data_IF_506213632472
#
_entry.id   IF_506213632472
#
_cell.length_a   1.000
_cell.length_b   1.000
_cell.length_c   1.000
_cell.angle_alpha   90.00
_cell.angle_beta   90.00
_cell.angle_gamma   90.00
#
_symmetry.space_group_name_H-M   'P 1'
#
loop_
_entity.id
_entity.type
_entity.pdbx_description
1 polymer ?
#
# COMPACT_ATOMS: atom_id res chain seq x y z
N UNK A 1 -40.72 -8.63 67.98
CA UNK A 1 -41.04 -7.69 66.33
C UNK A 1 -40.30 -6.75 66.65
N UNK A 2 -38.84 -6.47 65.45
CA UNK A 2 -38.07 -5.47 65.23
C UNK A 2 -36.77 -6.41 64.58
N UNK A 3 -36.81 -6.60 63.46
CA UNK A 3 -35.76 -7.03 62.18
C UNK A 3 -35.54 -5.55 61.43
N UNK A 4 -34.82 -4.35 61.63
CA UNK A 4 -34.49 -3.91 60.26
C UNK A 4 -33.16 -3.68 60.55
N UNK A 5 -32.56 -4.58 59.39
CA UNK A 5 -30.79 -4.30 59.23
C UNK A 5 -30.16 -4.89 58.32
N UNK A 6 -31.22 -5.31 57.80
CA UNK A 6 -30.95 -6.50 56.15
C UNK A 6 -31.03 -5.72 54.91
N UNK A 7 -31.71 -4.62 54.99
CA UNK A 7 -32.49 -4.38 53.67
C UNK A 7 -31.64 -3.00 53.24
N UNK A 8 -30.57 -2.27 54.61
CA UNK A 8 -29.78 -1.55 53.53
C UNK A 8 -28.63 -2.24 52.95
N UNK A 9 -28.24 -3.43 53.39
CA UNK A 9 -27.02 -3.85 52.88
C UNK A 9 -27.44 -4.21 51.22
N UNK A 10 -28.37 -4.63 50.98
CA UNK A 10 -28.87 -5.32 49.22
C UNK A 10 -28.90 -3.75 48.21
N UNK A 11 -28.85 -2.82 49.15
CA UNK A 11 -29.26 -1.13 48.58
C UNK A 11 -28.10 -0.69 47.76
N UNK A 12 -26.50 -0.84 49.15
CA UNK A 12 -25.60 -0.46 48.45
C UNK A 12 -24.42 -1.86 47.63
N UNK A 13 -25.48 -2.97 47.48
CA UNK A 13 -25.16 -3.69 46.27
C UNK A 13 -25.55 -3.71 45.40
N UNK A 14 -26.10 -2.93 45.30
CA UNK A 14 -27.73 -2.75 43.77
C UNK A 14 -27.04 -1.50 43.28
N UNK A 15 -26.29 -0.91 43.92
CA UNK A 15 -25.95 0.67 43.73
C UNK A 15 -24.62 0.73 43.71
N UNK A 16 -23.80 -0.59 44.27
CA UNK A 16 -22.22 -0.56 43.92
C UNK A 16 -22.14 -1.32 42.36
N UNK A 17 -22.56 -1.73 41.86
CA UNK A 17 -22.67 -2.55 40.96
C UNK A 17 -22.97 -1.68 39.18
N UNK A 18 -23.88 -0.57 39.23
CA UNK A 18 -24.01 0.28 38.27
C UNK A 18 -22.84 1.11 37.35
N UNK A 19 -21.98 1.33 38.49
CA UNK A 19 -20.83 2.24 38.23
C UNK A 19 -19.68 1.93 37.27
N UNK A 20 -19.54 0.40 36.53
CA UNK A 20 -18.61 -0.02 36.09
C UNK A 20 -19.23 -0.43 34.85
N UNK A 21 -20.02 -0.28 34.09
CA UNK A 21 -20.16 -0.14 32.49
C UNK A 21 -20.48 1.04 32.06
N UNK A 22 -20.12 2.27 32.53
CA UNK A 22 -19.57 3.50 31.56
C UNK A 22 -18.57 2.75 30.77
N UNK A 23 -18.32 2.18 29.83
CA UNK A 23 -17.40 1.94 28.86
C UNK A 23 -16.88 3.45 28.17
N UNK A 24 -15.76 3.64 28.26
CA UNK A 24 -15.25 4.77 28.25
C UNK A 24 -15.56 4.98 26.99
N UNK A 25 -15.99 6.19 26.87
CA UNK A 25 -16.17 6.88 25.81
C UNK A 25 -14.38 7.18 24.93
N UNK A 26 -13.88 6.47 24.14
CA UNK A 26 -12.29 6.42 23.02
C UNK A 26 -12.29 7.50 22.24
N UNK A 27 -11.88 8.27 22.65
CA UNK A 27 -11.46 9.54 21.39
C UNK A 27 -10.00 9.23 20.84
N UNK A 28 -10.04 9.54 19.92
CA UNK A 28 -9.30 9.43 18.19
C UNK A 28 -8.48 10.62 18.28
N UNK A 29 -7.27 10.93 17.72
CA UNK A 29 -6.87 11.43 16.35
C UNK A 29 -7.71 11.52 15.51
N UNK A 30 -7.79 12.59 14.30
CA UNK A 30 -8.52 12.38 13.24
C UNK A 30 -8.22 13.58 12.40
N UNK A 31 -7.18 12.54 11.29
CA UNK A 31 -6.58 13.74 9.97
C UNK A 31 -6.21 12.69 9.15
N UNK A 32 -6.83 13.40 7.54
CA UNK A 32 -6.38 12.68 6.60
C UNK A 32 -5.08 13.53 5.63
N UNK A 33 -4.54 13.05 5.33
CA UNK A 33 -3.00 13.73 4.44
C UNK A 33 -2.56 12.83 3.33
N UNK A 34 -2.65 14.32 1.99
CA UNK A 34 -2.13 13.36 1.23
C UNK A 34 -1.26 13.97 0.42
N UNK A 35 -0.25 13.96 0.09
CA UNK A 35 1.17 14.96 -0.17
C UNK A 35 2.10 14.63 -1.26
N UNK A 36 2.82 15.24 -2.19
CA UNK A 36 4.24 14.84 -2.41
C UNK A 36 4.96 16.24 -2.30
N UNK A 37 6.04 15.54 -1.88
CA UNK A 37 7.08 16.83 -0.76
C UNK A 37 9.04 16.21 -1.33
N UNK A 38 9.08 17.36 -2.02
CA UNK A 38 10.54 16.93 -2.12
C UNK A 38 11.83 16.60 -1.05
N UNK A 39 11.55 16.86 0.38
CA UNK A 39 12.29 16.62 1.42
C UNK A 39 10.86 16.40 2.89
N UNK A 40 10.28 15.69 2.83
CA UNK A 40 9.62 15.68 3.71
C UNK A 40 10.46 15.23 5.52
N UNK A 41 11.50 15.14 5.18
CA UNK A 41 12.31 14.12 6.70
C UNK A 41 12.10 15.36 7.28
N UNK A 42 12.37 16.34 7.43
CA UNK A 42 12.57 17.76 8.38
C UNK A 42 11.11 18.46 8.17
N UNK A 43 10.10 18.13 7.24
CA UNK A 43 8.74 19.30 7.14
C UNK A 43 7.53 18.55 7.43
N UNK A 44 7.38 17.39 7.13
CA UNK A 44 5.98 16.95 7.20
C UNK A 44 5.77 16.93 9.16
N UNK A 45 4.72 17.71 9.34
CA UNK A 45 3.98 17.41 10.99
C UNK A 45 2.95 16.72 10.31
N UNK A 46 2.81 15.91 11.26
CA UNK A 46 1.62 14.50 11.13
C UNK A 46 0.80 15.02 12.44
N UNK A 47 1.01 16.15 12.95
CA UNK A 47 -0.07 16.84 14.29
C UNK A 47 -1.49 17.30 13.31
N UNK A 48 -2.48 16.70 14.13
CA UNK A 48 -4.05 17.36 13.98
C UNK A 48 -4.55 17.54 14.91
N UNK A 49 -5.32 18.67 14.87
CA UNK A 49 -6.12 19.34 15.60
C UNK A 49 -7.81 18.58 15.98
N UNK A 50 -7.98 18.05 14.76
CA UNK A 50 -9.11 16.96 15.08
C UNK A 50 -9.35 16.21 15.81
N UNK A 51 -10.37 16.17 16.49
CA UNK A 51 -10.41 14.74 17.67
C UNK A 51 -11.71 14.19 16.77
N UNK A 52 -12.08 12.79 17.27
CA UNK A 52 -13.30 12.12 16.69
C UNK A 52 -13.69 11.18 17.88
N UNK A 53 -15.06 11.04 18.18
CA UNK A 53 -15.84 10.00 19.59
C UNK A 53 -15.78 8.64 18.29
N UNK A 54 -14.84 7.73 19.08
CA UNK A 54 -15.42 6.72 18.53
C UNK A 54 -16.17 5.48 19.20
N UNK A 55 -17.12 4.63 17.89
CA UNK A 55 -18.29 3.36 18.60
C UNK A 55 -17.42 2.53 19.63
N UNK A 56 -18.46 2.25 20.02
CA UNK A 56 -17.63 1.02 21.33
C UNK A 56 -17.16 -0.10 20.83
N UNK A 57 -15.59 -0.46 21.57
CA UNK A 57 -15.06 -1.71 20.52
C UNK A 57 -14.14 -1.40 20.11
N UNK A 58 -14.16 0.14 19.34
CA UNK A 58 -13.28 0.36 18.73
C UNK A 58 -11.98 0.71 18.79
N UNK A 59 -10.73 0.84 18.09
CA UNK A 59 -9.68 1.44 18.61
C UNK A 59 -9.05 2.65 18.00
N UNK A 60 -7.93 3.21 18.14
CA UNK A 60 -7.72 4.72 17.42
C UNK A 60 -6.83 3.84 16.15
N UNK A 61 -6.56 4.31 15.33
CA UNK A 61 -5.34 4.40 13.97
C UNK A 61 -4.30 5.34 14.22
N UNK A 62 -3.48 4.84 13.49
CA UNK A 62 -2.62 6.27 12.72
C UNK A 62 -1.81 5.26 11.51
N UNK A 63 -1.93 5.65 10.47
CA UNK A 63 -1.81 5.30 9.70
C UNK A 63 -0.48 6.03 8.19
N UNK A 64 0.47 5.84 7.82
CA UNK A 64 1.38 6.58 6.60
C UNK A 64 2.16 5.47 5.89
N UNK A 65 1.82 5.71 4.43
CA UNK A 65 2.19 5.25 3.59
C UNK A 65 3.63 6.41 2.63
N UNK A 66 4.62 5.90 2.89
CA UNK A 66 5.40 6.69 2.44
C UNK A 66 6.49 6.38 1.02
N UNK A 67 6.37 6.76 -0.64
CA UNK A 67 7.26 6.28 -1.91
C UNK A 67 7.53 7.59 -2.24
N UNK A 68 9.01 7.23 -1.97
CA UNK A 68 10.42 8.15 -2.97
C UNK A 68 10.38 7.61 -4.11
N UNK A 69 10.85 8.68 -4.75
CA UNK A 69 11.02 8.21 -6.14
C UNK A 69 11.79 10.03 -6.65
N UNK A 70 13.36 9.55 -6.82
CA UNK A 70 14.69 10.58 -6.81
C UNK A 70 14.45 11.24 -6.15
N UNK A 71 14.28 12.56 -5.89
CA UNK A 71 14.00 13.27 -5.02
C UNK A 71 12.76 13.95 -4.57
N UNK A 72 11.56 13.25 -4.83
CA UNK A 72 10.08 13.49 -4.38
C UNK A 72 9.57 12.42 -3.80
N UNK A 73 9.14 12.50 -2.95
CA UNK A 73 8.20 11.35 -2.07
C UNK A 73 6.79 11.64 -1.81
N UNK A 74 5.88 11.07 -2.01
CA UNK A 74 4.66 10.75 -1.98
C UNK A 74 4.32 10.60 -0.39
N UNK A 75 3.03 11.19 0.50
CA UNK A 75 2.83 10.64 1.66
C UNK A 75 1.29 11.11 1.39
N UNK A 76 0.48 9.83 1.71
CA UNK A 76 -0.50 9.22 2.61
C UNK A 76 -0.58 8.74 3.58
N UNK A 77 -2.02 9.80 4.38
CA UNK A 77 -1.06 9.58 5.71
C UNK A 77 -2.83 9.79 6.34
N UNK A 78 -3.16 9.28 7.45
CA UNK A 78 -4.39 9.09 8.09
C UNK A 78 -4.59 8.87 9.43
N UNK A 79 -5.58 9.17 10.22
CA UNK A 79 -5.50 9.16 11.85
C UNK A 79 -7.12 9.04 11.49
N UNK A 80 -7.68 8.14 12.64
CA UNK A 80 -8.89 8.20 13.42
C UNK A 80 -9.71 6.79 13.98
N UNK A 81 -10.69 6.65 13.99
CA UNK A 81 -11.23 5.58 14.81
C UNK A 81 -12.05 4.57 13.64
N UNK A 82 -11.35 2.77 14.29
CA UNK A 82 -11.15 1.92 13.38
C UNK A 82 -12.38 1.05 14.09
N UNK A 83 -12.88 0.06 13.66
CA UNK A 83 -14.35 -0.71 14.39
C UNK A 83 -13.88 -1.80 14.96
N UNK A 84 -12.56 -2.50 14.06
CA UNK A 84 -12.01 -3.76 14.48
C UNK A 84 -10.27 -3.71 14.22
N UNK A 85 -9.86 -4.85 15.25
CA UNK A 85 -8.28 -4.65 14.42
C UNK A 85 -7.53 -5.34 16.11
N UNK A 86 -6.33 -5.57 16.41
CA UNK A 86 -5.56 -5.93 17.50
C UNK A 86 -4.92 -4.75 17.65
N UNK A 87 -4.11 -4.57 18.83
CA UNK A 87 -3.03 -3.61 18.85
C UNK A 87 -1.80 -3.67 18.75
N UNK A 88 -1.61 -3.15 17.49
CA UNK A 88 -0.17 -3.52 17.00
C UNK A 88 0.54 -2.36 16.79
N UNK A 89 2.02 -2.14 16.65
CA UNK A 89 2.63 -1.18 15.76
C UNK A 89 3.25 -2.26 14.48
N UNK A 90 3.25 -1.94 13.30
CA UNK A 90 3.85 -2.33 12.39
C UNK A 90 4.31 -1.27 11.56
N UNK A 91 5.41 -1.74 10.78
CA UNK A 91 6.80 -1.19 10.00
C UNK A 91 7.06 -2.21 8.98
N UNK A 92 6.95 -1.10 8.20
CA UNK A 92 7.02 -2.35 6.21
C UNK A 92 8.00 -1.62 5.47
N UNK A 93 9.23 -2.10 5.49
CA UNK A 93 9.43 -1.20 4.18
C UNK A 93 9.50 -2.83 3.04
N UNK A 94 8.55 -2.16 2.21
CA UNK A 94 8.11 -2.90 0.84
C UNK A 94 8.71 -2.49 -0.39
N UNK A 95 9.78 -1.78 -0.40
CA UNK A 95 11.16 -1.64 -1.57
C UNK A 95 12.06 -0.46 -0.72
N UNK A 96 13.28 -1.92 -0.94
CA UNK A 96 14.68 -0.87 -0.37
C UNK A 96 15.27 -0.27 -1.44
N UNK A 97 16.36 0.37 -1.08
CA UNK A 97 17.71 1.52 -1.43
C UNK A 97 18.62 -0.29 -2.27
N UNK A 98 18.83 0.54 -3.45
CA UNK A 98 18.84 1.82 -3.93
C UNK A 98 17.44 2.01 -5.54
N UNK A 99 17.56 2.81 -5.43
CA UNK A 99 16.16 3.56 -6.09
C UNK A 99 14.83 3.94 -5.83
N UNK A 100 13.65 3.54 -6.29
CA UNK A 100 12.32 3.33 -5.26
C UNK A 100 12.55 3.34 -3.92
N UNK A 101 11.95 3.62 -3.26
CA UNK A 101 12.09 3.19 -1.93
C UNK A 101 10.67 3.00 -0.89
N UNK A 102 9.78 2.43 -0.32
CA UNK A 102 8.55 2.14 0.26
C UNK A 102 8.16 1.76 1.51
N UNK A 103 7.98 2.76 2.10
CA UNK A 103 7.92 2.25 3.92
C UNK A 103 6.28 2.74 3.79
N UNK A 104 6.03 1.57 4.67
CA UNK A 104 4.74 2.17 5.59
C UNK A 104 5.12 1.84 7.35
N UNK A 105 4.22 2.81 7.95
CA UNK A 105 3.66 2.63 9.21
C UNK A 105 2.33 2.67 10.01
N UNK A 106 1.96 1.71 10.41
CA UNK A 106 0.52 1.34 10.92
C UNK A 106 0.54 1.46 12.60
N UNK A 107 -0.10 2.23 13.33
CA UNK A 107 -0.45 2.07 14.64
C UNK A 107 -1.70 2.10 15.47
N UNK A 108 -2.29 0.84 16.08
CA UNK A 108 -3.66 0.60 16.31
C UNK A 108 -3.42 0.32 17.84
N UNK A 109 -4.08 0.83 18.89
CA UNK A 109 -4.13 1.48 19.92
C UNK A 109 -5.36 1.67 20.40
N UNK A 110 -5.52 1.18 21.80
CA UNK A 110 -7.14 0.95 22.71
C UNK A 110 -6.84 2.49 23.64
N UNK A 111 -6.08 3.55 23.95
CA UNK A 111 -6.21 4.71 24.18
C UNK A 111 -6.58 5.44 24.15
N UNK A 112 -7.35 6.72 24.64
CA UNK A 112 -7.63 7.60 24.15
C UNK A 112 -6.61 8.28 23.83
N UNK A 113 -6.36 9.26 22.37
CA UNK A 113 -5.44 10.14 21.78
C UNK A 113 -4.58 9.11 22.23
N UNK A 114 -4.24 8.26 22.08
CA UNK A 114 -3.12 7.09 21.63
C UNK A 114 -2.26 7.17 20.42
N UNK A 115 -3.35 7.45 19.05
CA UNK A 115 -2.37 7.47 18.20
C UNK A 115 -1.76 9.10 17.65
N UNK A 116 -1.66 9.54 18.63
CA UNK A 116 -0.57 10.88 18.32
C UNK A 116 1.13 11.53 17.95
N UNK A 117 1.15 10.33 16.89
CA UNK A 117 2.78 10.34 16.46
C UNK A 117 2.41 11.59 15.63
N UNK A 118 3.96 12.40 15.48
CA UNK A 118 3.97 14.09 15.27
C UNK A 118 5.04 13.92 14.09
N UNK A 119 5.81 13.27 13.90
CA UNK A 119 7.09 12.87 13.50
C UNK A 119 7.52 12.02 12.69
N UNK A 120 8.10 11.46 11.38
CA UNK A 120 8.19 10.65 10.65
C UNK A 120 9.82 10.75 11.26
N UNK A 121 10.87 11.25 11.54
CA UNK A 121 12.10 11.24 11.74
C UNK A 121 12.71 9.61 11.64
N UNK A 122 12.12 8.63 12.71
CA UNK A 122 12.36 7.56 13.24
C UNK A 122 11.95 6.70 11.88
N UNK A 123 11.13 6.72 11.13
CA UNK A 123 10.87 6.09 10.14
C UNK A 123 11.70 6.65 8.67
N UNK A 124 12.18 7.85 8.84
CA UNK A 124 12.91 8.09 7.83
C UNK A 124 14.23 7.60 7.14
N UNK A 125 14.71 7.18 8.84
CA UNK A 125 16.02 6.33 8.46
C UNK A 125 16.22 5.24 7.51
N UNK A 126 14.84 4.77 7.19
CA UNK A 126 15.01 3.65 6.47
C UNK A 126 14.83 4.48 4.74
N UNK A 127 14.79 5.35 4.25
CA UNK A 127 14.58 6.44 3.25
C UNK A 127 16.05 7.11 3.20
N UNK A 128 17.17 7.36 3.84
CA UNK A 128 17.85 7.60 4.06
C UNK A 128 19.17 6.43 3.10
N UNK A 129 19.50 7.58 1.99
CA UNK A 129 20.38 6.47 1.02
C UNK A 129 22.18 6.58 1.32
N UNK A 130 22.48 5.84 2.00
CA UNK A 130 23.67 5.98 1.61
C UNK A 130 24.27 6.31 0.59
N UNK A 131 25.55 7.37 0.21
CA UNK A 131 25.84 7.88 -1.11
C UNK A 131 26.00 6.55 -2.01
N UNK A 132 25.15 6.12 -2.67
CA UNK A 132 25.48 5.14 -3.42
C UNK A 132 26.29 5.82 -4.85
N UNK A 133 27.44 5.37 -5.28
CA UNK A 133 27.87 5.68 -6.66
C UNK A 133 27.03 5.34 -7.67
N UNK A 134 26.76 6.76 -8.17
CA UNK A 134 25.87 6.63 -9.98
C UNK A 134 26.37 6.19 -10.82
N UNK A 135 25.79 5.12 -11.50
CA UNK A 135 26.29 4.03 -12.29
C UNK A 135 25.06 4.66 -13.54
N UNK A 136 26.67 5.18 -15.04
CA UNK A 136 26.57 5.78 -15.87
C UNK A 136 25.24 5.50 -17.26
N UNK A 137 25.44 3.63 -16.72
CA UNK A 137 24.83 2.62 -17.69
C UNK A 137 23.14 2.82 -18.03
N UNK A 138 22.43 2.80 -17.02
CA UNK A 138 21.18 2.92 -16.38
C UNK A 138 20.32 4.12 -16.25
N UNK A 139 19.54 4.68 -17.05
CA UNK A 139 18.63 6.16 -17.15
C UNK A 139 17.02 5.25 -17.21
N UNK A 140 16.12 6.03 -16.00
CA UNK A 140 15.16 5.92 -16.04
C UNK A 140 14.22 6.95 -15.77
N UNK A 141 12.73 6.88 -16.40
CA UNK A 141 11.78 8.40 -16.22
C UNK A 141 11.72 7.52 -14.92
N UNK A 142 11.92 9.46 -14.06
CA UNK A 142 11.70 9.03 -12.43
C UNK A 142 10.51 10.07 -11.92
N UNK A 143 9.67 9.82 -11.35
CA UNK A 143 8.24 10.60 -10.94
C UNK A 143 8.04 10.16 -9.74
N UNK A 144 7.20 10.69 -9.05
CA UNK A 144 6.30 10.23 -8.26
C UNK A 144 4.75 11.15 -8.00
N UNK A 145 3.77 11.14 -8.19
CA UNK A 145 2.17 11.96 -8.28
C UNK A 145 0.95 11.24 -7.86
N UNK A 146 0.46 12.69 -6.51
CA UNK A 146 -0.65 11.80 -6.72
C UNK A 146 -1.65 12.18 -8.27
N UNK A 147 -2.41 11.29 -8.12
CA UNK A 147 -2.99 10.90 -10.21
C UNK A 147 -1.70 10.34 -10.70
N UNK A 148 -1.50 11.53 -12.00
CA UNK A 148 -0.82 11.04 -13.03
C UNK A 148 0.64 12.32 -12.95
N UNK A 149 1.95 11.42 -13.33
CA UNK A 149 2.73 12.24 -13.50
C UNK A 149 2.82 13.10 -14.56
N UNK A 150 3.15 14.49 -14.33
CA UNK A 150 2.97 15.49 -15.49
C UNK A 150 3.98 15.72 -16.67
N UNK A 151 5.47 14.99 -15.69
CA UNK A 151 6.67 15.11 -16.66
C UNK A 151 7.07 13.77 -15.76
N UNK A 152 8.25 13.33 -16.34
CA UNK A 152 9.26 11.99 -15.95
C UNK A 152 10.50 12.23 -16.51
N UNK A 153 11.17 13.02 -15.82
CA UNK A 153 12.70 13.26 -16.37
C UNK A 153 13.27 11.77 -16.77
N UNK A 154 14.21 11.45 -17.70
CA UNK A 154 15.39 10.35 -17.12
C UNK A 154 16.27 10.36 -16.51
N UNK A 155 16.62 10.12 -15.92
CA UNK A 155 18.00 10.22 -14.20
C UNK A 155 18.66 9.20 -14.76
N UNK A 156 19.86 9.49 -14.25
CA UNK A 156 21.11 8.42 -14.21
C UNK A 156 20.76 7.60 -12.63
N UNK A 157 20.67 6.44 -12.98
CA UNK A 157 20.29 5.23 -11.27
C UNK A 157 21.28 5.20 -10.62
N UNK A 158 21.03 4.83 -9.70
CA UNK A 158 22.10 4.79 -8.67
C UNK A 158 22.65 3.07 -8.90
N UNK A 159 23.85 3.01 -8.16
CA UNK A 159 24.24 1.56 -8.45
C UNK A 159 23.63 0.48 -7.74
N UNK A 160 23.57 -0.86 -8.09
CA UNK A 160 22.64 -1.81 -8.24
C UNK A 160 21.76 -2.30 -8.18
N UNK A 161 20.94 -0.81 -8.99
CA UNK A 161 19.37 -1.11 -9.78
C UNK A 161 19.90 -1.16 -11.31
N UNK A 162 18.73 -2.33 -11.80
CA UNK A 162 19.05 -3.22 -12.60
C UNK A 162 17.86 -2.81 -13.59
N UNK A 163 16.96 -2.12 -13.58
CA UNK A 163 15.54 -1.57 -14.42
C UNK A 163 15.24 -0.82 -14.07
N UNK A 164 13.66 -0.27 -15.07
CA UNK A 164 13.12 1.07 -14.75
C UNK A 164 12.01 0.12 -14.13
N UNK A 165 11.10 0.81 -13.16
CA UNK A 165 9.62 0.53 -12.82
C UNK A 165 8.89 1.73 -13.54
N UNK A 166 7.52 1.33 -13.49
CA UNK A 166 6.56 1.94 -14.33
C UNK A 166 5.38 1.36 -13.54
N UNK A 167 4.69 1.77 -12.86
CA UNK A 167 3.31 1.65 -11.89
C UNK A 167 2.21 2.79 -11.57
N UNK A 168 1.29 2.52 -11.02
CA UNK A 168 0.41 2.84 -10.05
C UNK A 168 0.16 1.99 -9.28
N UNK A 169 0.07 2.63 -8.00
CA UNK A 169 -1.03 2.29 -6.63
C UNK A 169 -2.29 2.85 -6.72
N UNK A 170 -3.34 1.87 -6.96
CA UNK A 170 -4.60 2.93 -6.36
C UNK A 170 -4.66 2.07 -5.30
N UNK A 171 -5.16 3.31 -4.03
CA UNK A 171 -5.15 3.27 -2.85
C UNK A 171 -6.78 3.36 -2.21
N UNK A 172 -7.64 2.48 -2.04
CA UNK A 172 -8.73 3.25 -1.46
C UNK A 172 -8.88 2.04 0.26
N UNK A 173 -9.52 3.11 1.02
CA UNK A 173 -9.69 2.55 2.61
C UNK A 173 -9.02 3.72 3.60
N UNK A 174 -9.53 3.76 4.92
CA UNK A 174 -8.86 4.75 5.81
C UNK A 174 -8.99 6.69 5.31
N UNK A 175 -10.32 6.44 4.86
CA UNK A 175 -10.57 7.77 4.13
C UNK A 175 -9.87 8.07 3.42
N UNK A 176 -8.74 7.31 2.64
CA UNK A 176 -7.91 7.69 1.28
C UNK A 176 -8.84 7.20 0.27
N UNK A 177 -8.91 7.81 -0.85
CA UNK A 177 -8.85 7.56 -2.08
C UNK A 177 -8.38 8.40 -3.06
N UNK A 178 -7.32 7.61 -3.14
CA UNK A 178 -6.10 8.53 -4.32
C UNK A 178 -5.51 7.28 -5.97
N UNK A 179 -5.20 7.76 -6.54
CA UNK A 179 -4.10 6.83 -7.50
C UNK A 179 -2.76 7.50 -7.19
N UNK A 180 -1.68 6.72 -6.88
CA UNK A 180 -0.25 7.36 -7.17
C UNK A 180 0.39 6.57 -8.08
N UNK A 181 0.51 7.19 -9.46
CA UNK A 181 1.93 6.85 -10.31
C UNK A 181 3.25 7.17 -9.89
N UNK A 182 4.50 6.01 -9.93
CA UNK A 182 5.40 6.30 -10.00
C UNK A 182 6.42 5.72 -10.86
N UNK A 183 7.77 6.23 -11.04
CA UNK A 183 8.53 5.56 -12.31
C UNK A 183 9.63 6.03 -11.71
N UNK A 184 10.85 5.31 -11.64
CA UNK A 184 12.13 5.10 -11.06
C UNK A 184 13.08 4.31 -11.29
N UNK A 185 14.48 3.95 -10.84
CA UNK A 185 15.05 2.97 -10.81
C UNK A 185 14.73 1.91 -9.60
N UNK A 186 15.00 0.51 -10.28
CA UNK A 186 14.57 -0.33 -8.92
C UNK A 186 15.41 -1.82 -8.99
N UNK A 187 15.77 -2.47 -8.20
CA UNK A 187 15.84 -3.91 -7.90
C UNK A 187 15.00 -5.01 -7.70
N UNK A 188 13.62 -4.17 -7.68
CA UNK A 188 12.23 -4.82 -7.56
C UNK A 188 11.77 -5.86 -8.66
N UNK A 189 11.83 -7.14 -8.98
CA UNK A 189 11.31 -7.72 -10.21
C UNK A 189 9.87 -7.66 -10.52
N UNK A 190 9.58 -7.10 -11.55
CA UNK A 190 7.53 -6.89 -11.97
C UNK A 190 7.22 -6.46 -11.47
N UNK A 191 5.90 -6.29 -11.16
CA UNK A 191 4.93 -5.51 -10.55
C UNK A 191 5.06 -6.07 -8.92
N UNK A 192 5.89 -5.59 -8.32
CA UNK A 192 6.32 -5.96 -6.58
C UNK A 192 6.98 -5.06 -6.04
N UNK A 193 6.87 -3.56 -6.02
CA UNK A 193 6.53 -2.29 -5.07
C UNK A 193 6.25 -2.30 -4.29
N UNK A 194 5.21 -2.99 -3.88
CA UNK A 194 4.34 -3.23 -2.66
C UNK A 194 4.90 -4.54 -1.86
N UNK A 195 5.88 -5.09 -2.43
CA UNK A 195 6.04 -6.62 -1.73
C UNK A 195 5.03 -7.83 -1.99
N UNK A 196 3.66 -7.49 -2.87
CA UNK A 196 2.60 -8.38 -3.00
C UNK A 196 1.90 -7.93 -1.61
N UNK A 197 2.50 -6.75 -0.41
CA UNK A 197 1.46 -6.50 0.76
C UNK A 197 0.24 -5.29 0.17
N UNK A 198 -0.62 -6.05 0.28
CA UNK A 198 -2.54 -5.07 0.20
C UNK A 198 -2.61 -4.46 0.75
N UNK A 199 -2.26 -4.94 2.26
CA UNK A 199 -2.63 -4.14 3.16
C UNK A 199 -1.83 -3.22 3.80
N UNK A 200 -2.40 -1.86 4.24
CA UNK A 200 -1.40 -1.23 5.37
C UNK A 200 -2.48 -0.30 5.93
N UNK A 201 -2.30 -0.89 7.22
CA UNK A 201 -3.40 -0.36 8.55
C UNK A 201 -4.82 -0.10 7.77
N UNK A 202 -5.46 0.59 7.96
CA UNK A 202 -7.12 0.90 7.29
C UNK A 202 -6.95 0.86 5.63
N UNK A 203 -5.91 0.99 4.64
CA UNK A 203 -6.01 1.15 3.57
C UNK A 203 -5.49 -0.35 2.85
N UNK A 204 -6.01 0.01 1.20
CA UNK A 204 -5.90 -1.19 0.72
C UNK A 204 -5.13 -0.54 -0.63
N UNK A 205 -4.37 -1.71 -0.87
CA UNK A 205 -3.14 -0.86 -2.32
C UNK A 205 -3.03 -2.23 -3.43
N UNK A 206 -3.85 -1.62 -4.41
CA UNK A 206 -3.80 -2.45 -5.24
C UNK A 206 -2.52 -1.83 -6.64
N UNK A 207 -1.54 -2.43 -6.72
CA UNK A 207 -0.26 -2.32 -7.66
C UNK A 207 -0.61 -2.62 -8.85
N UNK A 208 -0.58 -2.03 -10.10
CA UNK A 208 -0.98 -2.17 -11.68
C UNK A 208 0.46 -1.76 -12.09
N UNK A 209 0.94 -2.53 -12.92
CA UNK A 209 2.17 -1.85 -14.00
C UNK A 209 1.86 -2.16 -15.70
N UNK A 210 2.17 -1.95 -16.58
CA UNK A 210 1.86 -2.50 -17.84
C UNK A 210 2.44 -3.90 -18.19
N UNK A 211 1.65 -4.35 -19.07
CA UNK A 211 2.19 -5.54 -19.35
C UNK A 211 3.41 -5.62 -20.21
N UNK A 212 4.03 -5.79 -19.33
CA UNK A 212 5.37 -5.85 -20.29
C UNK A 212 5.10 -7.00 -21.03
N UNK A 213 4.71 -7.04 -22.42
CA UNK A 213 4.54 -8.30 -23.32
C UNK A 213 6.09 -8.56 -23.83
N UNK A 214 6.30 -9.75 -23.46
CA UNK A 214 8.12 -10.63 -23.71
C UNK A 214 7.78 -10.40 -25.59
N UNK A 215 8.09 -9.15 -25.97
CA UNK A 215 8.63 -8.94 -27.47
C UNK A 215 9.83 -8.27 -27.01
N UNK A 216 10.41 -8.34 -26.62
CA UNK A 216 11.92 -8.73 -26.52
C UNK A 216 12.34 -9.74 -27.40
N UNK A 217 12.73 -10.15 -28.22
CA UNK A 217 13.13 -10.89 -29.06
C UNK A 217 14.53 -11.19 -28.75
N UNK A 218 14.77 -12.43 -28.02
CA UNK A 218 15.72 -12.98 -27.81
C UNK A 218 17.00 -12.70 -29.33
N UNK A 219 17.88 -12.01 -28.56
CA UNK A 219 18.98 -11.81 -29.37
C UNK A 219 19.74 -13.14 -29.19
N UNK A 220 19.49 -13.93 -30.09
CA UNK A 220 20.29 -15.45 -30.06
C UNK A 220 21.61 -15.04 -30.98
N UNK A 221 22.32 -15.33 -30.11
CA UNK A 221 24.01 -15.38 -30.89
C UNK A 221 23.93 -16.54 -31.55
N UNK A 222 23.32 -16.04 -33.08
CA UNK A 222 23.54 -16.86 -33.85
C UNK A 222 22.22 -16.53 -34.80
N UNK A 223 23.16 -15.90 -36.16
CA UNK A 223 22.37 -15.15 -36.94
C UNK A 223 21.16 -15.95 -38.44
N UNK A 224 20.12 -16.55 -37.76
CA UNK A 224 19.14 -17.47 -37.98
C UNK A 224 17.82 -16.59 -38.17
N UNK A 225 17.48 -15.63 -39.06
CA UNK A 225 16.12 -15.46 -38.34
C UNK A 225 14.93 -16.45 -38.31
N UNK A 226 14.39 -16.08 -37.76
CA UNK A 226 12.96 -16.96 -36.88
C UNK A 226 12.08 -16.29 -37.62
N UNK A 227 10.83 -16.50 -38.81
CA UNK A 227 10.39 -15.86 -39.33
C UNK A 227 9.01 -16.70 -38.34
N UNK A 228 8.15 -15.59 -38.15
CA UNK A 228 6.76 -16.02 -37.17
C UNK A 228 6.13 -16.79 -38.25
N UNK A 229 5.60 -18.06 -38.25
CA UNK A 229 4.52 -18.75 -38.74
C UNK A 229 3.11 -18.29 -38.61
N UNK A 230 2.52 -17.72 -39.38
CA UNK A 230 1.17 -17.05 -39.09
C UNK A 230 0.20 -17.97 -38.73
N UNK A 231 -0.59 -18.48 -38.14
CA UNK A 231 -1.21 -19.12 -37.85
C UNK A 231 -2.64 -18.48 -38.43
N UNK A 232 -3.04 -18.53 -39.76
CA UNK A 232 -3.86 -18.99 -40.22
C UNK A 232 -4.02 -19.67 -41.31
N UNK A 233 -5.02 -20.41 -41.84
CA UNK A 233 -5.14 -21.39 -42.35
C UNK A 233 -4.89 -22.85 -42.34
N UNK A 234 -5.60 -23.46 -41.05
CA UNK A 234 -6.06 -24.66 -41.16
C UNK A 234 -7.95 -25.25 -40.70
N UNK A 235 -8.59 -24.64 -42.25
CA UNK A 235 -9.52 -24.92 -42.28
C UNK A 235 -9.67 -25.26 -44.15
N UNK A 236 -9.35 -26.39 -44.85
CA UNK A 236 -9.78 -27.33 -45.74
C UNK A 236 -9.05 -28.58 -45.70
N UNK A 237 -9.71 -29.31 -45.66
CA UNK A 237 -9.22 -30.71 -45.66
C UNK A 237 -10.66 -32.06 -45.67
N UNK A 238 -11.64 -31.73 -45.94
CA UNK A 238 -12.80 -32.92 -45.57
C UNK A 238 -13.28 -32.92 -46.75
N UNK A 239 -13.21 -33.94 -47.66
CA UNK A 239 -13.24 -34.54 -48.75
C UNK A 239 -14.13 -36.18 -48.45
N UNK A 240 -15.74 -36.20 -48.04
CA UNK A 240 -16.47 -37.72 -48.75
C UNK A 240 -16.06 -38.70 -48.67
N UNK A 241 -16.58 -39.78 -48.14
CA UNK A 241 -16.91 -40.93 -48.47
C UNK A 241 -18.16 -41.59 -47.58
N UNK A 242 -18.62 -40.97 -48.46
CA UNK A 242 -20.07 -41.80 -48.35
C UNK A 242 -20.44 -42.83 -49.41
N UNK A 243 -20.42 -44.09 -49.37
CA UNK A 243 -21.58 -44.21 -49.94
C UNK A 243 -21.96 -45.97 -49.45
N UNK A 244 -23.05 -46.57 -48.88
CA UNK A 244 -24.32 -46.25 -49.24
C UNK A 244 -25.37 -47.40 -48.57
N UNK A 245 -26.66 -46.73 -48.67
CA UNK A 245 -27.47 -47.68 -48.27
C UNK A 245 -27.28 -49.10 -48.63
N UNK A 246 -27.84 -49.61 -47.29
CA UNK A 246 -28.71 -51.18 -47.39
C UNK A 246 -28.90 -51.23 -45.92
N UNK A 247 -30.72 -51.27 -46.16
CA UNK A 247 -31.20 -52.00 -44.67
C UNK A 247 -32.21 -53.10 -45.00
N UNK A 248 -31.63 -54.14 -44.38
CA UNK A 248 -32.62 -55.09 -43.96
C UNK A 248 -32.52 -56.14 -42.58
N UNK A 249 -33.61 -56.11 -41.84
CA UNK A 249 -34.23 -57.11 -40.43
C UNK A 249 -33.51 -57.42 -39.48
#
# INVERSE_FOLDING_TARGET
>A
MGTPRIQHLLILLVLGISLLTSGLELYCQKGLSMTVEADPANMFNWTTEEVEICDKGALCQETILIIKAGTETAILATKGCIPEGEEAITIIQHSSSPGLIVTSYSNYCEDSFCNDKDSLSQLWEFSETTASTMSTTLHCPTCVALGTCFSAPSLPCPNGTTRCYQGKLEITGGGIESSVEVKGCTTTIGCRLMSGILAVGPMFVREVCPHQLLTQPRKTENGAICLPIPVWGLQLLLPLLLPSFIHFS
#
